data_IF_634115402996
#
_entry.id   IF_634115402996
#
_cell.length_a   1.000
_cell.length_b   1.000
_cell.length_c   1.000
_cell.angle_alpha   90.00
_cell.angle_beta   90.00
_cell.angle_gamma   90.00
#
_symmetry.space_group_name_H-M   'P 1'
#
loop_
_entity.id
_entity.type
_entity.pdbx_description
1 polymer ?
#
# COMPACT_ATOMS: atom_id res chain seq x y z
N UNK A 1 -26.48 11.95 6.32
CA UNK A 1 -25.67 11.17 6.11
C UNK A 1 -24.14 11.93 7.09
N UNK A 2 -23.49 12.93 7.38
CA UNK A 2 -22.59 13.50 7.83
C UNK A 2 -22.67 13.68 9.37
N UNK A 3 -22.94 13.13 10.20
CA UNK A 3 -22.95 13.36 11.33
C UNK A 3 -22.85 11.84 11.71
N UNK A 4 -22.57 10.81 11.07
CA UNK A 4 -22.39 9.66 11.29
C UNK A 4 -20.60 8.73 11.14
N UNK A 5 -20.31 10.05 10.00
CA UNK A 5 -18.60 9.98 9.51
C UNK A 5 -17.62 10.20 10.43
N UNK A 6 -18.47 11.47 11.32
CA UNK A 6 -17.35 11.63 12.68
C UNK A 6 -17.48 11.32 13.89
N UNK A 7 -18.30 11.12 14.07
CA UNK A 7 -18.63 9.98 15.01
C UNK A 7 -17.58 8.73 14.78
N UNK A 8 -18.12 7.95 13.63
CA UNK A 8 -17.18 6.84 13.71
C UNK A 8 -15.19 6.99 13.85
N UNK A 9 -14.85 8.39 12.90
CA UNK A 9 -13.63 8.55 13.30
C UNK A 9 -12.92 8.63 14.29
N UNK A 10 -13.61 9.18 15.04
CA UNK A 10 -13.39 9.56 16.84
C UNK A 10 -13.34 8.05 17.69
N UNK A 11 -14.16 7.35 17.22
CA UNK A 11 -14.59 5.70 18.06
C UNK A 11 -13.24 5.26 17.19
N UNK A 12 -12.16 5.08 15.42
CA UNK A 12 -11.60 4.45 14.88
C UNK A 12 -9.77 5.11 15.95
N UNK A 13 -10.22 6.20 15.93
CA UNK A 13 -8.90 7.12 16.77
C UNK A 13 -8.80 6.69 18.17
N UNK A 14 -9.56 6.13 19.15
CA UNK A 14 -10.00 5.81 20.29
C UNK A 14 -9.40 4.13 20.67
N UNK A 15 -10.23 3.70 19.34
CA UNK A 15 -9.51 1.88 18.77
C UNK A 15 -7.57 2.02 18.86
N UNK A 16 -7.44 3.00 18.08
CA UNK A 16 -5.60 2.84 17.98
C UNK A 16 -5.33 3.32 19.00
N UNK A 17 -5.64 4.26 19.76
CA UNK A 17 -4.93 4.99 21.01
C UNK A 17 -4.86 3.25 21.84
N UNK A 18 -6.26 3.05 22.28
CA UNK A 18 -6.33 2.11 22.99
C UNK A 18 -5.11 0.69 22.77
N UNK A 19 -5.27 0.77 21.75
CA UNK A 19 -5.04 -1.13 20.68
C UNK A 19 -3.36 -0.48 20.85
N UNK A 20 -3.06 0.53 20.39
CA UNK A 20 -1.40 0.95 20.37
C UNK A 20 -0.93 -0.06 19.56
N UNK A 21 -1.15 -0.26 17.87
CA UNK A 21 -0.90 -1.05 17.09
C UNK A 21 0.98 -0.57 16.73
N UNK A 22 1.13 -2.35 15.97
CA UNK A 22 2.62 -1.72 15.53
C UNK A 22 2.43 -1.38 13.70
N UNK A 23 2.92 -0.74 13.68
CA UNK A 23 2.88 0.17 11.98
C UNK A 23 3.95 -1.12 11.37
N UNK A 24 4.48 -1.13 11.07
CA UNK A 24 5.69 -2.01 9.98
C UNK A 24 5.94 -0.88 8.96
N UNK A 25 6.58 0.26 8.37
CA UNK A 25 6.81 0.94 7.23
C UNK A 25 7.82 0.75 6.54
N UNK A 26 7.87 0.20 5.06
CA UNK A 26 8.81 -0.20 4.37
C UNK A 26 8.34 1.46 3.14
N UNK A 27 9.27 2.90 3.95
CA UNK A 27 9.16 3.85 2.69
C UNK A 27 10.21 4.53 2.81
N UNK A 28 9.89 5.21 1.75
CA UNK A 28 11.11 6.29 1.23
C UNK A 28 11.68 7.18 2.06
N UNK A 29 13.16 7.28 2.17
CA UNK A 29 13.75 8.43 3.04
C UNK A 29 13.46 10.06 3.27
N UNK A 30 13.02 10.19 2.24
CA UNK A 30 12.64 11.36 2.00
C UNK A 30 11.21 12.32 2.98
N UNK A 31 10.14 10.63 3.11
CA UNK A 31 9.13 10.76 3.47
C UNK A 31 9.19 10.12 5.15
N UNK A 32 9.92 8.96 5.30
CA UNK A 32 10.29 8.34 6.53
C UNK A 32 9.76 9.14 7.57
N UNK A 33 10.75 10.25 7.70
CA UNK A 33 10.18 10.71 9.51
C UNK A 33 8.91 11.34 9.52
N UNK A 34 8.29 12.06 8.38
CA UNK A 34 7.03 12.51 8.36
C UNK A 34 5.34 11.35 8.89
N UNK A 35 6.38 10.28 8.20
CA UNK A 35 5.32 8.83 8.21
C UNK A 35 5.46 8.34 9.45
N UNK A 36 6.08 8.49 10.19
CA UNK A 36 6.40 7.80 11.69
C UNK A 36 6.07 8.81 12.29
N UNK A 37 6.03 9.82 12.33
CA UNK A 37 5.63 10.91 13.56
C UNK A 37 3.54 10.92 12.87
N UNK A 38 3.49 10.71 11.87
CA UNK A 38 1.79 10.61 11.68
C UNK A 38 1.51 9.25 12.28
N UNK A 39 1.81 8.05 12.07
CA UNK A 39 1.83 6.91 13.13
C UNK A 39 1.34 7.32 14.45
N UNK A 40 3.11 8.12 15.14
CA UNK A 40 2.74 8.31 16.62
C UNK A 40 1.78 9.25 17.11
N UNK A 41 1.53 10.32 16.29
CA UNK A 41 0.85 11.42 16.88
C UNK A 41 -0.88 10.65 16.71
N UNK A 42 -0.94 9.28 16.16
CA UNK A 42 -2.45 8.71 16.02
C UNK A 42 -2.17 7.85 17.25
N UNK A 43 -1.50 7.72 17.76
CA UNK A 43 -1.84 6.93 19.16
C UNK A 43 -0.61 5.41 18.96
N UNK A 44 -0.46 5.02 17.32
CA UNK A 44 -0.10 4.10 16.95
C UNK A 44 1.49 3.49 17.01
N UNK A 45 2.13 2.92 17.09
CA UNK A 45 4.12 2.04 16.77
C UNK A 45 4.07 2.16 15.66
N UNK A 46 5.35 2.51 15.40
CA UNK A 46 6.16 2.46 14.29
C UNK A 46 7.64 1.75 14.20
N UNK A 47 7.87 0.91 12.98
CA UNK A 47 9.02 0.63 13.03
C UNK A 47 9.40 0.78 11.54
N UNK A 48 10.63 0.96 10.90
CA UNK A 48 11.16 1.71 9.62
C UNK A 48 12.00 0.60 9.86
N UNK A 49 11.72 -0.79 9.17
CA UNK A 49 13.03 -1.28 8.55
C UNK A 49 12.78 -2.15 7.51
N UNK A 50 13.79 -1.69 6.52
CA UNK A 50 13.83 -2.10 5.12
C UNK A 50 15.23 -3.46 4.71
N UNK A 51 15.76 -3.84 5.61
CA UNK A 51 17.11 -4.51 5.31
C UNK A 51 16.50 -5.61 5.02
N UNK A 52 16.92 -6.38 4.24
CA UNK A 52 16.13 -7.94 3.94
C UNK A 52 16.06 -8.91 4.63
N UNK A 53 17.80 -8.97 5.67
CA UNK A 53 17.72 -10.07 6.86
C UNK A 53 16.40 -10.18 7.81
N UNK A 54 15.51 -8.95 7.98
CA UNK A 54 14.88 -8.45 9.34
C UNK A 54 13.70 -8.27 8.97
N UNK A 55 13.13 -8.07 7.43
CA UNK A 55 11.93 -7.35 7.42
C UNK A 55 10.79 -8.50 7.19
N UNK A 56 11.03 -9.97 7.65
CA UNK A 56 10.14 -10.69 7.74
C UNK A 56 9.62 -10.68 9.16
N UNK A 57 10.89 -10.68 9.74
CA UNK A 57 10.55 -10.65 11.51
C UNK A 57 9.99 -9.85 12.10
N UNK A 58 10.72 -8.47 11.34
CA UNK A 58 9.53 -7.19 12.02
C UNK A 58 8.36 -7.35 11.67
N UNK A 59 7.82 -7.80 10.14
CA UNK A 59 6.60 -7.54 9.93
C UNK A 59 5.67 -8.99 10.40
N UNK A 60 6.19 -10.07 10.65
CA UNK A 60 5.77 -10.79 11.46
C UNK A 60 5.34 -10.42 13.29
N UNK A 61 5.86 -9.65 13.90
CA UNK A 61 5.67 -8.81 15.10
C UNK A 61 4.40 -7.57 14.74
N UNK A 62 4.36 -6.70 13.88
CA UNK A 62 3.32 -5.73 13.13
C UNK A 62 2.17 -6.10 13.09
N UNK A 63 1.05 -5.28 13.60
CA UNK A 63 -0.36 -4.91 13.25
C UNK A 63 -0.79 -4.90 11.86
N UNK A 64 0.18 -4.12 11.06
CA UNK A 64 -0.07 -3.68 9.36
C UNK A 64 1.61 -3.50 8.91
N UNK A 65 0.95 -3.54 7.60
CA UNK A 65 1.72 -3.04 6.91
C UNK A 65 1.92 -2.04 6.26
N UNK A 66 3.19 -1.15 5.37
CA UNK A 66 2.66 -0.51 4.69
C UNK A 66 4.20 -0.26 3.77
N UNK A 67 4.20 -0.72 2.47
CA UNK A 67 4.57 -0.73 0.85
C UNK A 67 4.50 0.58 0.50
N UNK A 68 6.19 1.49 -0.27
CA UNK A 68 5.80 2.05 -0.73
C UNK A 68 7.18 1.81 -1.30
N UNK A 69 6.82 2.54 -3.48
CA UNK A 69 7.49 2.09 -3.80
C UNK A 69 8.52 3.35 -4.52
N UNK A 70 8.35 4.10 -3.23
CA UNK A 70 9.50 5.35 -3.37
C UNK A 70 11.46 5.46 -3.59
N UNK A 71 11.80 5.72 -4.58
CA UNK A 71 13.10 5.50 -4.47
C UNK A 71 13.67 3.69 -4.66
N UNK A 72 12.83 3.33 -5.66
CA UNK A 72 13.42 1.57 -5.62
C UNK A 72 14.83 1.49 -5.78
N UNK A 73 15.14 0.32 -4.91
CA UNK A 73 16.41 -0.30 -5.94
C UNK A 73 15.57 -2.06 -5.82
N UNK A 74 16.58 -2.60 -6.54
CA UNK A 74 16.64 -4.44 -6.52
C UNK A 74 17.01 -5.41 -4.95
N UNK A 75 17.58 -4.87 -4.40
CA UNK A 75 17.27 -5.20 -3.17
C UNK A 75 15.75 -4.44 -2.26
N UNK A 76 15.68 -3.54 -2.67
CA UNK A 76 14.53 -2.59 -1.73
C UNK A 76 13.11 -3.88 -1.92
N UNK A 77 12.57 -3.53 -3.19
CA UNK A 77 12.13 -4.62 -3.90
C UNK A 77 11.83 -6.01 -3.81
N UNK A 78 12.82 -6.70 -3.24
CA UNK A 78 12.92 -7.57 -2.49
C UNK A 78 12.60 -7.76 -1.01
N UNK A 79 12.82 -6.88 -0.26
CA UNK A 79 12.68 -6.66 0.50
C UNK A 79 11.12 -6.41 0.81
N UNK A 80 10.39 -5.44 0.39
CA UNK A 80 8.89 -5.42 -0.29
C UNK A 80 8.41 -6.49 -0.42
N UNK A 81 8.42 -7.59 -0.97
CA UNK A 81 8.05 -8.51 -1.74
C UNK A 81 8.43 -9.66 -0.39
N UNK A 82 9.40 -9.96 0.04
CA UNK A 82 9.34 -10.70 1.61
C UNK A 82 8.71 -10.13 3.00
N UNK A 83 8.42 -8.43 3.27
CA UNK A 83 7.73 -8.53 3.88
C UNK A 83 6.09 -8.77 3.51
N UNK A 84 5.48 -8.17 2.24
CA UNK A 84 4.20 -8.26 1.88
C UNK A 84 4.10 -9.87 1.98
N UNK A 85 4.34 -10.99 1.70
CA UNK A 85 4.63 -12.35 1.81
C UNK A 85 4.23 -12.86 3.63
N UNK A 86 5.09 -12.27 4.08
CA UNK A 86 5.23 -12.33 5.52
C UNK A 86 4.00 -12.11 6.42
N UNK A 87 3.60 -10.58 5.64
CA UNK A 87 2.06 -9.62 6.31
C UNK A 87 1.26 -10.98 5.67
N UNK A 88 1.14 -11.70 4.46
CA UNK A 88 0.07 -12.30 3.83
C UNK A 88 0.05 -13.77 4.81
N UNK A 89 1.31 -13.86 5.05
CA UNK A 89 1.00 -15.24 6.17
C UNK A 89 0.47 -14.91 7.67
N UNK A 90 0.55 -13.70 7.84
CA UNK A 90 0.19 -13.74 9.33
C UNK A 90 -1.57 -12.73 9.08
N UNK A 91 -1.80 -12.90 8.26
CA UNK A 91 -3.28 -12.21 7.87
C UNK A 91 -3.47 -10.50 8.29
N UNK A 92 -2.49 -10.15 8.54
CA UNK A 92 -2.54 -8.22 8.46
C UNK A 92 -2.09 -7.45 7.56
N UNK A 93 -3.29 -6.79 7.47
CA UNK A 93 -3.19 -5.60 6.36
C UNK A 93 -2.42 -5.08 5.80
N UNK A 94 -2.22 -5.06 4.64
CA UNK A 94 -1.02 -4.36 3.48
C UNK A 94 -1.57 -2.94 2.74
N UNK A 95 -0.97 -2.21 2.99
CA UNK A 95 -1.08 -0.92 2.30
C UNK A 95 -0.53 -0.35 1.70
N UNK A 96 -0.56 -0.39 0.13
CA UNK A 96 0.62 -0.21 -0.93
C UNK A 96 0.26 0.99 -1.46
N UNK A 97 1.34 2.00 -1.50
CA UNK A 97 1.66 3.24 -2.78
C UNK A 97 2.49 3.28 -3.66
N UNK A 98 2.27 2.79 -4.69
CA UNK A 98 2.79 2.72 -5.81
C UNK A 98 3.21 4.13 -6.45
N UNK A 99 4.12 4.74 -5.40
CA UNK A 99 4.76 6.34 -6.00
C UNK A 99 5.40 5.89 -7.11
N UNK A 100 4.94 6.75 -8.36
CA UNK A 100 5.87 6.94 -9.50
C UNK A 100 5.75 5.44 -10.94
N UNK A 101 5.26 4.72 -10.46
CA UNK A 101 4.75 3.27 -10.94
C UNK A 101 5.14 3.91 -12.43
N UNK A 102 3.96 4.46 -12.63
CA UNK A 102 4.29 5.12 -14.00
C UNK A 102 5.71 5.86 -14.62
N UNK A 103 6.78 6.19 -14.34
CA UNK A 103 7.70 7.54 -14.25
C UNK A 103 9.19 6.39 -15.18
N UNK A 104 8.69 4.97 -15.17
CA UNK A 104 9.98 4.44 -15.50
C UNK A 104 9.59 2.49 -15.76
N UNK A 105 9.98 2.22 -16.63
CA UNK A 105 9.66 0.34 -17.28
C UNK A 105 10.17 -0.54 -15.57
N UNK A 106 11.20 0.04 -15.01
CA UNK A 106 11.62 -0.34 -13.76
C UNK A 106 10.43 -0.45 -12.48
N UNK A 107 10.18 0.75 -12.48
CA UNK A 107 9.38 1.06 -11.43
C UNK A 107 7.40 0.32 -11.64
N UNK A 108 7.73 0.44 -13.14
CA UNK A 108 5.81 -0.33 -13.36
C UNK A 108 6.07 -1.95 -13.32
N UNK A 109 7.17 -2.55 -13.51
CA UNK A 109 7.56 -4.12 -12.92
C UNK A 109 7.65 -4.45 -11.88
N UNK A 110 8.34 -3.30 -10.98
CA UNK A 110 8.29 -3.57 -9.64
C UNK A 110 6.89 -3.65 -8.85
N UNK A 111 6.04 -2.48 -9.32
CA UNK A 111 4.60 -2.60 -8.73
C UNK A 111 3.74 -3.36 -9.48
N UNK A 112 3.76 -4.00 -10.83
CA UNK A 112 3.02 -5.31 -11.01
C UNK A 112 3.52 -6.63 -10.30
N UNK A 113 5.20 -7.11 -9.97
CA UNK A 113 5.30 -7.84 -8.84
C UNK A 113 4.82 -8.36 -7.60
N UNK A 114 4.79 -6.98 -7.48
CA UNK A 114 4.10 -6.49 -5.83
C UNK A 114 2.80 -6.88 -5.53
N UNK A 115 1.81 -6.71 -6.94
CA UNK A 115 0.36 -6.87 -6.99
C UNK A 115 0.13 -8.03 -7.53
N UNK A 116 1.62 -8.91 -7.83
CA UNK A 116 1.19 -10.20 -8.55
C UNK A 116 1.72 -11.33 -7.18
N UNK A 117 2.12 -11.21 -6.30
CA UNK A 117 2.59 -11.90 -5.20
C UNK A 117 2.01 -11.65 -3.91
N UNK A 118 1.87 -10.30 -3.39
CA UNK A 118 1.17 -9.70 -2.22
C UNK A 118 -0.29 -9.14 -2.15
N UNK A 119 -1.03 -10.19 -1.75
CA UNK A 119 -2.17 -9.73 -1.39
C UNK A 119 -2.23 -7.78 -0.77
N UNK A 120 -2.68 -7.45 -1.61
CA UNK A 120 -2.57 -5.62 -0.89
C UNK A 120 -4.41 -5.54 -0.41
N UNK A 121 -4.33 -4.88 0.93
CA UNK A 121 -5.41 -4.31 1.53
C UNK A 121 -6.04 -3.04 1.11
N UNK A 122 -5.28 -2.30 0.61
CA UNK A 122 -5.48 -0.46 0.50
C UNK A 122 -4.93 -0.64 -0.72
N UNK A 123 -5.12 0.04 -1.80
CA UNK A 123 -4.12 0.76 -2.60
C UNK A 123 -4.06 2.08 -2.73
N UNK A 124 -3.04 3.00 -2.35
CA UNK A 124 -3.79 4.56 -2.40
C UNK A 124 -2.37 5.00 -3.18
N UNK A 125 -2.42 5.87 -4.39
CA UNK A 125 -2.04 6.56 -5.09
C UNK A 125 -3.06 7.97 -5.43
N UNK A 126 -2.14 8.72 -6.67
CA UNK A 126 -2.47 9.63 -7.58
C UNK A 126 -3.27 8.93 -8.84
N UNK A 127 -3.99 9.55 -9.48
CA UNK A 127 -4.80 9.23 -10.45
C UNK A 127 -3.93 8.60 -11.90
N UNK A 128 -2.97 8.84 -12.04
CA UNK A 128 -2.24 8.03 -13.37
C UNK A 128 -1.28 7.20 -12.23
N UNK A 129 -1.46 6.94 -11.13
CA UNK A 129 -0.32 5.83 -10.96
C UNK A 129 -1.57 4.73 -10.43
N UNK A 130 -2.44 4.72 -10.12
CA UNK A 130 -3.50 4.06 -10.43
C UNK A 130 -4.03 3.62 -11.63
N UNK A 131 -4.14 4.64 -12.90
CA UNK A 131 -4.44 4.63 -14.20
C UNK A 131 -3.54 3.07 -14.82
N UNK A 132 -1.89 3.34 -14.34
CA UNK A 132 -0.77 2.83 -14.66
C UNK A 132 -0.82 1.68 -14.32
N UNK A 133 -1.24 1.46 -12.83
CA UNK A 133 -1.61 -0.36 -12.69
C UNK A 133 -2.55 -0.61 -13.09
N UNK A 134 -3.60 -0.18 -13.32
CA UNK A 134 -5.08 -0.85 -13.66
C UNK A 134 -4.38 -1.19 -15.65
N UNK A 135 -3.97 -0.21 -16.31
CA UNK A 135 -4.06 -0.76 -17.11
C UNK A 135 -2.74 -2.24 -17.56
N UNK A 136 -1.97 -1.75 -16.37
CA UNK A 136 -1.15 -3.32 -16.33
C UNK A 136 -1.51 -4.38 -15.95
N UNK A 137 -2.20 -4.40 -15.10
CA UNK A 137 -3.42 -5.47 -14.37
C UNK A 137 -4.00 -6.36 -15.58
N UNK A 138 -4.80 -5.48 -16.50
CA UNK A 138 -5.60 -6.06 -17.24
C UNK A 138 -4.92 -6.89 -18.60
N UNK A 139 -3.74 -5.85 -19.09
CA UNK A 139 -2.46 -6.53 -20.08
C UNK A 139 -1.93 -8.10 -19.11
N UNK A 140 -2.07 -8.21 -18.00
CA UNK A 140 -1.36 -9.48 -17.28
C UNK A 140 -2.39 -10.63 -17.66
N UNK A 141 -3.65 -10.27 -17.38
CA UNK A 141 -5.04 -11.03 -17.76
C UNK A 141 -5.29 -11.69 -19.27
N UNK A 142 -4.93 -11.08 -20.15
CA UNK A 142 -5.05 -10.88 -21.33
C UNK A 142 -6.45 -10.03 -21.81
N UNK A 143 -6.52 -9.07 -20.88
CA UNK A 143 -8.05 -7.92 -21.02
C UNK A 143 -7.36 -6.82 -21.83
N UNK A 144 -7.85 -6.89 -23.57
CA UNK A 144 -7.56 -5.22 -24.02
C UNK A 144 -7.90 -4.51 -23.24
N UNK A 145 -6.58 -3.60 -23.18
CA UNK A 145 -7.35 -2.07 -22.93
C UNK A 145 -8.26 -1.31 -23.80
N UNK A 146 -9.26 -1.32 -23.54
CA UNK A 146 -9.99 -0.70 -24.09
C UNK A 146 -11.01 0.20 -22.98
N UNK A 147 -10.68 1.73 -23.43
CA UNK A 147 -11.44 2.66 -22.98
C UNK A 147 -10.84 3.96 -22.38
N UNK A 148 -11.40 5.25 -22.52
CA UNK A 148 -11.33 6.42 -21.90
C UNK A 148 -11.60 6.38 -20.48
N UNK A 149 -10.03 6.63 -20.07
CA UNK A 149 -10.48 7.21 -18.65
C UNK A 149 -11.58 7.24 -18.12
N UNK A 150 -12.76 6.80 -17.79
CA UNK A 150 -13.69 6.74 -16.86
C UNK A 150 -13.27 6.77 -15.34
N UNK A 151 -12.97 7.49 -15.05
CA UNK A 151 -11.74 7.36 -13.43
C UNK A 151 -12.53 6.79 -12.12
N UNK A 152 -13.86 6.50 -12.43
CA UNK A 152 -14.64 6.14 -11.59
C UNK A 152 -14.84 4.68 -11.65
N UNK A 153 -15.50 4.50 -12.63
CA UNK A 153 -15.96 2.97 -13.21
C UNK A 153 -14.19 2.02 -13.38
N UNK A 154 -13.25 3.00 -13.81
CA UNK A 154 -11.97 2.19 -13.67
C UNK A 154 -11.61 1.64 -12.36
N UNK A 155 -11.75 2.91 -10.99
CA UNK A 155 -11.05 2.46 -10.13
C UNK A 155 -12.29 1.41 -9.33
N UNK A 156 -13.32 1.14 -9.65
CA UNK A 156 -13.98 0.36 -9.04
C UNK A 156 -14.03 -1.09 -9.82
N UNK A 157 -13.31 -1.16 -10.88
CA UNK A 157 -13.23 -2.59 -11.44
C UNK A 157 -12.06 -2.37 -11.07
N UNK A 158 -10.71 -1.97 -10.57
CA UNK A 158 -9.59 -2.22 -10.30
C UNK A 158 -10.05 -2.55 -8.59
N UNK A 159 -10.81 -2.07 -8.09
CA UNK A 159 -10.69 -2.77 -6.72
C UNK A 159 -11.92 -3.80 -5.97
N UNK A 160 -12.55 -4.51 -7.56
CA UNK A 160 -13.14 -5.79 -7.90
C UNK A 160 -12.51 -6.85 -8.35
N UNK A 161 -11.77 -5.99 -8.98
CA UNK A 161 -10.26 -7.50 -9.77
C UNK A 161 -9.17 -7.37 -8.40
N UNK A 162 -8.94 -6.42 -7.56
CA UNK A 162 -7.97 -6.84 -7.06
C UNK A 162 -8.14 -7.06 -4.84
N UNK A 163 -9.67 -7.12 -5.21
CA UNK A 163 -10.21 -7.36 -3.56
C UNK A 163 -9.43 -6.18 -2.58
N UNK A 164 -9.12 -5.01 -3.04
CA UNK A 164 -8.50 -4.06 -2.13
C UNK A 164 -9.15 -3.09 -2.48
N UNK A 165 -9.16 -1.84 -1.20
CA UNK A 165 -9.96 -0.80 -1.38
C UNK A 165 -8.92 0.19 -2.44
N UNK A 166 -9.75 1.02 -3.02
CA UNK A 166 -8.39 2.01 -3.83
C UNK A 166 -8.70 3.75 -3.14
N UNK A 167 -7.67 4.15 -3.02
CA UNK A 167 -7.95 5.44 -2.46
C UNK A 167 -7.10 6.33 -3.34
N UNK A 168 -7.89 7.01 -4.22
CA UNK A 168 -7.00 8.21 -5.22
C UNK A 168 -7.08 9.11 -4.22
N UNK A 169 -5.73 9.76 -4.49
CA UNK A 169 -5.16 11.35 -3.95
C UNK A 169 -5.12 11.86 -5.29
N UNK A 170 -5.44 13.14 -4.92
CA UNK A 170 -5.85 14.70 -6.14
C UNK A 170 -4.33 14.92 -6.78
#
# INVERSE_FOLDING_TARGET
MEKDGINSFGTYLELITNRNPVVHQITNFVTANDCANAVLAMGGRTVMADYIEEVEEITGAADSLVLNLGVPSEERIQSLLLAGKAANKKRIPVVFDPVGCGASSFRRNAAKELLHEVEVSVIRGNSSEIQCLFDKYNRMRGIDAETEFDSICTVRKFAEKTHAVIVVTG
#
